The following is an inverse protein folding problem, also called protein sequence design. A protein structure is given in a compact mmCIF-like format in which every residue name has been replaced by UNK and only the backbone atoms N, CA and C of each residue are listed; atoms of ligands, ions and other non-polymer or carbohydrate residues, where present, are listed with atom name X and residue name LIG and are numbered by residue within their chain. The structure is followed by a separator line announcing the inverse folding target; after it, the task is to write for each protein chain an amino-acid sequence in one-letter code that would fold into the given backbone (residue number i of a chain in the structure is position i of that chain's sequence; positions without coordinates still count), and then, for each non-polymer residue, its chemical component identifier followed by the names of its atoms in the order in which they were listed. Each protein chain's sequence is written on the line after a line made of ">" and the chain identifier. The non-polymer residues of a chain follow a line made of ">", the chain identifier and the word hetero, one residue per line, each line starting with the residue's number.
data_IF_187015987673
#
_entry.id   IF_187015987673
#
_cell.length_a   1.000
_cell.length_b   1.000
_cell.length_c   1.000
_cell.angle_alpha   90.00
_cell.angle_beta   90.00
_cell.angle_gamma   90.00
#
_symmetry.space_group_name_H-M   'P 1'
#
loop_
_entity.id
_entity.type
_entity.pdbx_description
1 polymer ?
#
# COMPACT_ATOMS: atom_id res chain seq x y z
N UNK A 1 56.28 0.40 12.52
CA UNK A 1 55.28 1.04 13.25
C UNK A 1 54.25 1.34 12.66
N UNK A 2 52.67 0.98 12.86
CA UNK A 2 51.36 1.28 12.35
C UNK A 2 51.44 2.46 13.02
N UNK A 3 51.43 3.70 12.54
CA UNK A 3 51.04 5.41 13.36
C UNK A 3 49.38 4.66 13.19
N UNK A 4 48.46 4.18 14.38
CA UNK A 4 47.22 4.45 14.67
C UNK A 4 46.88 6.09 14.52
N UNK A 5 46.64 6.51 13.04
CA UNK A 5 45.99 7.69 12.95
C UNK A 5 44.43 7.60 13.65
N UNK A 6 44.30 7.67 14.95
CA UNK A 6 43.17 8.27 15.62
C UNK A 6 42.53 9.66 14.09
N UNK A 7 42.19 9.71 13.40
CA UNK A 7 40.99 10.24 12.93
C UNK A 7 40.01 10.61 13.81
N UNK A 8 40.14 12.20 14.12
CA UNK A 8 39.44 12.52 14.71
C UNK A 8 37.60 12.57 14.73
N UNK A 9 37.10 11.85 15.26
CA UNK A 9 35.73 11.28 15.34
C UNK A 9 34.80 12.88 14.74
N UNK A 10 34.19 12.71 14.03
CA UNK A 10 32.86 13.66 13.35
C UNK A 10 31.70 13.51 14.51
N UNK A 11 30.69 14.60 14.57
CA UNK A 11 29.76 14.33 15.09
C UNK A 11 28.25 13.32 14.82
N UNK A 12 27.79 13.15 15.86
CA UNK A 12 26.78 12.20 15.53
C UNK A 12 25.71 12.87 14.93
N UNK A 13 25.35 11.92 14.20
CA UNK A 13 24.10 12.62 13.11
C UNK A 13 22.69 13.02 13.98
N UNK A 14 21.91 14.00 13.90
CA UNK A 14 20.84 14.93 14.71
C UNK A 14 19.71 13.75 15.05
N UNK A 15 18.84 13.37 15.57
CA UNK A 15 18.00 13.12 15.74
C UNK A 15 16.56 13.34 14.99
N UNK A 16 16.67 14.64 14.70
CA UNK A 16 16.10 15.43 13.72
C UNK A 16 15.84 14.37 12.32
N UNK A 17 17.04 14.10 12.01
CA UNK A 17 17.54 13.64 10.74
C UNK A 17 17.54 12.54 10.77
N UNK A 18 17.12 11.15 11.58
CA UNK A 18 17.52 10.21 11.80
C UNK A 18 15.88 9.45 11.92
N UNK A 19 14.87 10.57 12.90
CA UNK A 19 13.83 10.16 13.11
C UNK A 19 12.07 10.23 12.02
N UNK A 20 12.40 11.15 11.06
CA UNK A 20 11.62 10.79 9.91
C UNK A 20 11.90 9.55 9.25
N UNK A 21 13.34 9.26 9.01
CA UNK A 21 13.82 8.29 8.21
C UNK A 21 12.89 7.02 8.70
N UNK A 22 12.81 6.53 10.39
CA UNK A 22 12.61 5.83 10.52
C UNK A 22 10.98 5.31 10.87
N UNK A 23 10.48 6.69 11.00
CA UNK A 23 9.35 6.57 11.17
C UNK A 23 8.29 6.54 9.89
N UNK A 24 8.78 6.58 8.45
CA UNK A 24 9.00 6.27 7.67
C UNK A 24 8.48 4.97 7.11
N UNK A 25 9.88 4.42 7.29
CA UNK A 25 10.28 3.13 7.30
C UNK A 25 9.18 2.25 8.12
N UNK A 26 8.58 2.35 9.25
CA UNK A 26 7.79 2.16 10.21
C UNK A 26 6.24 2.14 9.59
N UNK A 27 6.16 2.85 8.81
CA UNK A 27 4.75 3.29 7.96
C UNK A 27 4.72 2.77 6.58
N UNK A 28 5.90 2.62 5.89
CA UNK A 28 5.89 1.98 4.60
C UNK A 28 5.78 0.54 4.47
N UNK A 29 6.53 -0.07 5.95
CA UNK A 29 6.41 -1.59 5.98
C UNK A 29 4.76 -2.19 6.53
N UNK A 30 3.86 -0.48 6.62
CA UNK A 30 2.31 -1.36 6.64
C UNK A 30 1.81 -1.75 5.00
N UNK A 31 2.53 -0.99 4.22
CA UNK A 31 1.77 -1.49 2.81
C UNK A 31 1.44 -2.98 2.59
N UNK A 32 2.42 -3.52 2.31
CA UNK A 32 2.14 -5.13 2.41
C UNK A 32 1.00 -5.77 2.84
N UNK A 33 1.10 -5.16 4.10
CA UNK A 33 -0.27 -6.26 4.77
C UNK A 33 -1.39 -5.37 4.41
N UNK A 34 -1.85 -4.01 3.87
CA UNK A 34 -2.96 -3.87 3.34
C UNK A 34 -3.36 -3.69 2.47
N UNK A 35 -2.17 -4.24 1.56
CA UNK A 35 -2.50 -4.73 0.04
C UNK A 35 -3.00 -5.93 0.15
N UNK A 36 -1.89 -6.78 0.88
CA UNK A 36 -2.88 -8.39 1.19
C UNK A 36 -4.38 -8.29 2.04
N UNK A 37 -4.65 -7.29 2.55
CA UNK A 37 -5.80 -7.66 3.43
C UNK A 37 -7.03 -6.69 2.38
N UNK A 38 -6.83 -5.75 1.35
CA UNK A 38 -7.15 -5.31 0.48
C UNK A 38 -7.35 -6.81 -1.01
N UNK A 39 -6.80 -7.56 -0.68
CA UNK A 39 -6.21 -8.76 -1.83
C UNK A 39 -7.19 -9.70 -1.21
N UNK A 40 -7.60 -10.11 -0.32
CA UNK A 40 -8.20 -10.61 0.74
C UNK A 40 -9.37 -10.83 0.56
N UNK A 41 -9.64 -9.45 0.84
CA UNK A 41 -11.59 -9.24 1.00
C UNK A 41 -11.88 -8.92 -0.60
N UNK A 42 -11.65 -9.09 -1.41
CA UNK A 42 -11.89 -8.64 -2.91
C UNK A 42 -12.01 -10.23 -3.29
N UNK A 43 -11.16 -11.19 -3.18
CA UNK A 43 -11.48 -12.28 -3.48
C UNK A 43 -12.29 -13.36 -2.76
N UNK A 44 -12.72 -12.93 -1.15
CA UNK A 44 -13.49 -13.32 -0.55
C UNK A 44 -14.98 -13.23 -1.09
N UNK A 45 -15.08 -11.27 -2.06
CA UNK A 45 -16.33 -11.13 -2.12
C UNK A 45 -16.37 -11.95 -3.74
N UNK A 46 -15.35 -12.06 -4.14
CA UNK A 46 -15.53 -12.90 -5.65
C UNK A 46 -16.02 -14.59 -5.50
N UNK A 47 -15.77 -15.09 -4.11
CA UNK A 47 -15.91 -16.61 -3.91
C UNK A 47 -17.32 -16.53 -3.25
N UNK A 48 -17.56 -15.46 -2.22
CA UNK A 48 -19.16 -15.44 -1.83
C UNK A 48 -19.91 -15.32 -3.38
N UNK A 49 -20.08 -14.31 -4.80
CA UNK A 49 -20.58 -13.83 -5.61
C UNK A 49 -20.62 -15.35 -6.45
N UNK A 50 -19.53 -16.65 -6.44
CA UNK A 50 -19.78 -17.36 -7.25
C UNK A 50 -20.56 -19.11 -6.36
N UNK A 51 -20.61 -18.77 -5.14
CA UNK A 51 -21.22 -19.50 -4.19
C UNK A 51 -22.88 -19.08 -4.64
N UNK A 52 -22.89 -17.95 -4.83
CA UNK A 52 -24.47 -17.36 -4.93
C UNK A 52 -24.79 -17.90 -6.06
N UNK A 53 -23.99 -17.55 -7.23
CA UNK A 53 -24.67 -17.88 -8.56
C UNK A 53 -24.83 -19.11 -8.11
N UNK A 54 -23.77 -20.42 -8.08
CA UNK A 54 -24.20 -22.11 -7.73
C UNK A 54 -25.54 -21.89 -6.82
N UNK A 55 -25.86 -20.99 -6.02
CA UNK A 55 -27.63 -21.46 -5.20
C UNK A 55 -28.63 -21.21 -6.08
N UNK A 56 -28.40 -20.29 -6.80
CA UNK A 56 -29.24 -19.75 -7.72
C UNK A 56 -29.30 -20.47 -8.91
N UNK A 57 -28.45 -21.40 -8.97
CA UNK A 57 -28.78 -22.09 -10.14
C UNK A 57 -29.17 -23.68 -9.94
N UNK A 58 -29.27 -24.08 -8.66
CA UNK A 58 -29.89 -25.22 -7.67
C UNK A 58 -31.20 -24.90 -7.79
N UNK A 59 -31.25 -23.56 -7.12
CA UNK A 59 -32.98 -23.23 -7.14
C UNK A 59 -33.54 -22.93 -8.63
N UNK A 60 -32.90 -22.81 -9.74
CA UNK A 60 -33.71 -22.61 -11.27
C UNK A 60 -33.74 -24.82 -11.31
N UNK A 61 -32.76 -24.98 -11.00
CA UNK A 61 -33.31 -27.17 -11.34
C UNK A 61 -34.11 -27.64 -11.15
N UNK A 62 -34.65 -26.97 -9.42
CA UNK A 62 -35.60 -27.13 -8.57
C UNK A 62 -36.76 -26.95 -8.30
N UNK A 63 -37.47 -25.51 -9.53
CA UNK A 63 -38.55 -24.85 -9.65
C UNK A 63 -39.43 -25.52 -10.42
N UNK A 64 -40.61 -25.96 -9.93
CA UNK A 64 -41.77 -26.65 -11.02
C UNK A 64 -42.98 -25.62 -11.51
N UNK A 65 -42.34 -24.78 -11.43
CA UNK A 65 -43.01 -23.30 -12.30
C UNK A 65 -42.20 -21.99 -13.09
N UNK A 66 -42.33 -22.34 -14.41
CA UNK A 66 -41.45 -22.37 -15.37
C UNK A 66 -41.29 -20.57 -15.32
N UNK A 67 -41.93 -19.47 -14.59
CA UNK A 67 -41.63 -18.28 -14.61
C UNK A 67 -40.46 -18.10 -13.61
N UNK A 68 -40.62 -19.00 -12.38
CA UNK A 68 -39.18 -18.37 -11.52
C UNK A 68 -37.97 -19.05 -11.82
N UNK A 69 -38.01 -19.73 -12.84
CA UNK A 69 -36.88 -21.21 -13.24
C UNK A 69 -35.95 -19.66 -14.09
N UNK A 70 -36.79 -18.93 -14.81
CA UNK A 70 -35.55 -18.40 -15.87
C UNK A 70 -34.67 -16.63 -15.53
N UNK A 71 -35.38 -16.61 -13.96
CA UNK A 71 -34.92 -15.46 -13.52
C UNK A 71 -33.93 -15.83 -12.78
N UNK A 72 -33.92 -16.86 -11.64
CA UNK A 72 -33.47 -17.51 -10.95
C UNK A 72 -31.72 -18.01 -11.70
N UNK A 73 -32.07 -18.46 -13.22
CA UNK A 73 -30.77 -18.84 -14.09
C UNK A 73 -30.27 -17.44 -14.57
N UNK A 74 -30.73 -16.55 -14.89
CA UNK A 74 -30.42 -15.20 -15.07
C UNK A 74 -29.54 -14.40 -14.29
N UNK A 75 -30.10 -14.52 -13.21
CA UNK A 75 -29.28 -13.85 -11.87
C UNK A 75 -28.03 -15.09 -11.37
N UNK A 76 -28.36 -16.49 -11.80
CA UNK A 76 -27.16 -17.35 -11.92
C UNK A 76 -25.98 -16.70 -12.83
N UNK A 77 -26.31 -16.55 -14.10
CA UNK A 77 -25.40 -15.94 -15.28
C UNK A 77 -25.08 -14.52 -14.52
N UNK A 78 -25.46 -13.45 -14.12
CA UNK A 78 -25.34 -12.46 -13.59
C UNK A 78 -24.13 -11.96 -12.89
N UNK A 79 -24.24 -12.94 -11.92
CA UNK A 79 -23.76 -13.16 -11.02
C UNK A 79 -21.98 -13.62 -11.37
N UNK A 80 -22.19 -14.79 -12.18
CA UNK A 80 -21.10 -15.75 -13.10
C UNK A 80 -20.09 -14.80 -13.68
N UNK A 81 -20.98 -13.48 -14.61
CA UNK A 81 -20.14 -12.62 -15.06
C UNK A 81 -19.47 -11.87 -14.13
N UNK A 82 -20.17 -10.96 -13.25
CA UNK A 82 -19.71 -10.51 -12.29
C UNK A 82 -18.73 -10.86 -11.71
N UNK A 83 -18.50 -12.19 -11.41
CA UNK A 83 -17.36 -12.81 -10.14
C UNK A 83 -16.04 -12.73 -10.86
N UNK A 84 -16.55 -12.86 -12.69
CA UNK A 84 -15.47 -13.08 -13.59
C UNK A 84 -14.97 -12.04 -13.89
N UNK A 85 -15.57 -10.66 -14.15
CA UNK A 85 -15.15 -9.54 -14.13
C UNK A 85 -14.51 -8.59 -12.64
N UNK A 86 -14.56 -9.17 -11.28
CA UNK A 86 -14.28 -8.80 -10.20
C UNK A 86 -13.05 -9.90 -9.94
N UNK A 87 -13.05 -10.64 -10.48
CA UNK A 87 -11.69 -11.83 -10.96
C UNK A 87 -10.41 -11.04 -11.47
N UNK A 88 -11.41 -10.42 -12.61
CA UNK A 88 -9.69 -10.22 -13.53
C UNK A 88 -9.23 -8.43 -12.75
N UNK A 89 -10.79 -7.72 -12.25
CA UNK A 89 -9.96 -6.69 -11.67
C UNK A 89 -9.01 -6.91 -10.22
N UNK A 90 -9.13 -8.27 -9.12
CA UNK A 90 -8.15 -8.56 -8.42
C UNK A 90 -7.00 -8.97 -8.75
N UNK A 91 -7.19 -9.96 -10.37
CA UNK A 91 -5.40 -9.69 -10.64
C UNK A 91 -4.94 -8.84 -11.15
N UNK A 92 -5.48 -7.91 -11.87
CA UNK A 92 -4.65 -6.13 -11.90
C UNK A 92 -4.34 -5.82 -10.76
N UNK A 93 -5.13 -5.44 -9.66
CA UNK A 93 -4.69 -5.04 -8.78
C UNK A 93 -3.60 -6.09 -7.23
N UNK A 94 -3.94 -7.33 -7.96
CA UNK A 94 -2.53 -8.17 -7.15
C UNK A 94 -1.23 -7.64 -7.85
N UNK A 95 -1.03 -7.76 -9.45
CA UNK A 95 -0.24 -6.83 -9.95
C UNK A 95 0.32 -5.58 -9.20
N UNK A 96 -0.23 -4.60 -9.17
CA UNK A 96 0.26 -3.16 -8.89
C UNK A 96 0.33 -3.35 -7.48
N UNK A 97 -0.41 -4.10 -6.30
CA UNK A 97 0.17 -4.62 -5.43
C UNK A 97 1.61 -5.32 -4.71
N UNK A 98 2.12 -6.09 -5.60
CA UNK A 98 2.92 -6.84 -5.17
C UNK A 98 3.86 -5.98 -6.02
N UNK A 99 3.62 -5.02 -7.07
CA UNK A 99 5.07 -3.73 -7.59
C UNK A 99 4.93 -2.72 -6.17
N UNK A 100 4.01 -2.70 -5.76
CA UNK A 100 3.85 -1.38 -4.32
C UNK A 100 4.65 -2.15 -3.63
N UNK A 101 4.36 -3.72 -2.69
CA UNK A 101 4.77 -4.17 -2.09
C UNK A 101 6.36 -3.89 -2.12
N UNK A 102 6.98 -4.83 -3.25
CA UNK A 102 8.64 -4.44 -3.83
C UNK A 102 9.38 -3.54 -3.60
N UNK A 103 8.72 -2.68 -3.78
CA UNK A 103 9.02 -0.89 -4.24
C UNK A 103 9.10 -0.17 -2.92
N UNK A 104 8.16 -0.51 -1.55
CA UNK A 104 8.12 0.13 -0.70
C UNK A 104 8.73 -0.61 0.18
N UNK A 105 9.34 -1.90 0.04
CA UNK A 105 10.21 -3.24 1.17
C UNK A 105 11.53 -2.93 0.54
N UNK A 106 11.86 -2.01 -0.51
CA UNK A 106 13.29 -2.24 -0.95
C UNK A 106 13.44 -0.51 -0.17
N UNK A 107 12.93 0.13 -0.08
CA UNK A 107 12.72 1.12 0.51
C UNK A 107 13.12 1.36 2.05
N UNK A 108 12.48 0.35 2.39
CA UNK A 108 12.33 0.11 3.87
C UNK A 108 14.22 -0.23 4.34
N UNK A 109 14.23 -1.43 3.68
CA UNK A 109 15.45 -2.00 3.72
C UNK A 109 16.92 -1.07 3.15
N UNK A 110 16.90 -0.42 2.80
CA UNK A 110 18.07 0.87 2.09
C UNK A 110 17.79 1.75 3.51
N UNK A 111 16.39 2.13 3.86
CA UNK A 111 16.64 2.94 4.63
C UNK A 111 17.50 2.58 6.14
N UNK A 112 16.81 1.33 6.42
CA UNK A 112 17.11 0.64 7.68
C UNK A 112 18.57 -0.28 7.53
N UNK A 113 18.99 -0.42 6.64
CA UNK A 113 20.38 -0.44 6.55
C UNK A 113 21.72 0.44 6.48
N UNK A 114 20.92 1.66 5.98
CA UNK A 114 22.02 3.29 6.83
C UNK A 114 21.60 3.49 8.15
N UNK A 115 20.46 2.73 8.91
CA UNK A 115 20.18 3.38 10.11
C UNK A 115 21.37 2.40 11.02
N UNK A 116 21.09 0.95 10.86
CA UNK A 116 21.47 -0.31 11.21
C UNK A 116 23.57 0.14 11.26
N UNK A 117 23.81 0.64 10.07
CA UNK A 117 25.41 0.96 9.73
C UNK A 117 25.71 2.02 11.02
N UNK A 118 24.84 3.08 11.39
CA UNK A 118 24.95 3.91 11.67
C UNK A 118 25.15 3.24 13.49
N UNK A 119 23.74 2.39 14.03
CA UNK A 119 23.90 2.11 15.20
C UNK A 119 24.96 0.87 15.16
N UNK A 120 25.78 0.13 14.16
CA UNK A 120 26.20 -0.91 14.28
C UNK A 120 27.84 0.31 14.52
N UNK A 121 28.07 1.56 14.29
CA UNK A 121 29.00 1.92 14.59
C UNK A 121 29.55 2.41 15.96
N UNK A 122 28.40 2.19 16.91
CA UNK A 122 28.56 3.09 18.08
C UNK A 122 29.50 1.75 18.86
N UNK A 123 30.22 2.43 19.58
CA UNK A 123 31.58 1.58 21.02
C UNK A 123 31.61 2.54 21.69
N UNK A 124 31.35 2.17 22.91
CA UNK A 124 31.64 3.20 24.61
C UNK A 124 31.09 4.12 24.27
N UNK A 125 31.86 5.28 24.19
CA UNK A 125 31.50 7.01 24.47
C UNK A 125 31.12 7.10 22.93
N UNK A 126 31.08 6.37 21.43
CA UNK A 126 31.38 6.92 20.34
C UNK A 126 30.31 6.20 20.00
N UNK A 127 29.52 6.82 19.10
CA UNK A 127 28.15 7.01 18.22
C UNK A 127 27.79 7.78 17.30
N UNK A 128 27.10 7.39 15.85
CA UNK A 128 26.44 7.74 15.12
C UNK A 128 25.36 8.09 14.97
N UNK A 129 24.36 7.66 16.32
CA UNK A 129 22.99 8.12 16.20
C UNK A 129 23.02 9.59 17.58
N UNK A 130 22.67 10.45 17.41
CA UNK A 130 22.02 10.90 18.74
C UNK A 130 20.88 10.51 19.20
N UNK A 131 20.34 10.77 20.46
CA UNK A 131 19.05 10.53 21.24
C UNK A 131 18.05 11.86 21.15
N UNK A 132 16.93 11.18 21.25
CA UNK A 132 15.76 12.13 20.87
C UNK A 132 15.83 13.54 21.86
N UNK A 133 15.80 14.74 21.32
CA UNK A 133 15.80 15.78 22.20
C UNK A 133 17.26 15.96 23.39
N UNK A 134 18.04 15.17 22.96
CA UNK A 134 19.70 15.59 23.49
C UNK A 134 20.73 15.14 22.40
N UNK A 135 21.51 15.94 22.25
CA UNK A 135 22.52 15.77 21.51
C UNK A 135 23.48 15.14 21.14
N UNK A 136 23.75 15.21 23.00
CA UNK A 136 25.08 15.00 23.41
C UNK A 136 24.64 13.25 24.27
N UNK A 137 23.73 11.83 23.35
CA UNK A 137 23.58 10.76 23.95
C UNK A 137 23.23 9.70 22.87
N UNK A 138 23.75 8.36 23.00
CA UNK A 138 23.45 7.88 22.15
C UNK A 138 21.64 7.58 21.88
N UNK A 139 21.72 7.22 20.65
CA UNK A 139 20.34 7.60 19.98
C UNK A 139 20.09 5.96 19.58
N UNK A 140 21.08 4.73 19.49
CA UNK A 140 20.95 3.72 18.74
C UNK A 140 19.93 3.06 20.02
N UNK A 141 19.25 3.14 20.93
CA UNK A 141 18.69 2.15 21.63
C UNK A 141 17.01 2.80 20.75
N UNK A 142 16.60 3.73 20.06
CA UNK A 142 15.58 4.63 20.58
C UNK A 142 15.05 3.84 18.78
N UNK A 143 16.21 3.99 17.97
CA UNK A 143 15.84 3.74 16.40
C UNK A 143 14.41 2.93 16.37
N UNK A 144 14.81 1.91 17.05
CA UNK A 144 13.72 0.36 16.64
C UNK A 144 12.29 1.07 17.43
N UNK A 145 12.04 2.11 18.42
CA UNK A 145 10.81 2.53 18.93
C UNK A 145 10.36 3.25 17.60
N UNK A 146 11.58 4.26 16.51
CA UNK A 146 11.04 5.00 15.90
C UNK A 146 10.70 4.36 14.66
N UNK A 147 10.34 3.23 14.63
CA UNK A 147 10.12 2.32 13.55
C UNK A 147 11.98 1.53 12.34
N UNK A 148 12.60 2.30 12.94
CA UNK A 148 13.92 0.95 12.37
C UNK A 148 14.09 0.43 12.74
N UNK A 149 14.21 -1.41 11.94
CA UNK A 149 14.30 -2.20 13.31
C UNK A 149 12.99 -3.38 13.23
N UNK A 150 12.00 -3.09 12.95
CA UNK A 150 10.93 -3.75 12.16
C UNK A 150 10.87 -4.98 11.64
N UNK A 151 9.98 -5.88 12.31
CA UNK A 151 9.86 -7.21 12.08
C UNK A 151 8.71 -7.42 10.93
N UNK A 152 9.38 -8.39 10.08
CA UNK A 152 8.25 -8.71 8.93
C UNK A 152 7.29 -8.03 8.40
N UNK A 153 6.55 -7.65 7.82
CA UNK A 153 4.87 -7.44 7.46
C UNK A 153 4.05 -8.73 7.60
N UNK A 154 3.27 -8.14 8.34
CA UNK A 154 1.80 -9.58 8.86
C UNK A 154 1.02 -9.25 7.98
N UNK A 155 1.09 -10.57 7.65
CA UNK A 155 -0.32 -11.12 6.24
C UNK A 155 -1.70 -11.74 6.70
N UNK A 156 -1.96 -10.82 7.71
CA UNK A 156 -3.20 -11.50 8.38
C UNK A 156 -4.25 -10.55 8.00
N UNK A 157 -4.60 -10.60 7.08
CA UNK A 157 -6.09 -9.56 6.18
C UNK A 157 -6.22 -8.64 6.78
N UNK A 158 -5.60 -7.80 7.68
CA UNK A 158 -5.89 -6.46 8.62
C UNK A 158 -5.64 -5.16 7.72
N UNK A 159 -6.28 -4.08 8.01
CA UNK A 159 -5.77 -2.66 6.68
C UNK A 159 -5.51 -1.94 8.15
N UNK A 160 -4.47 -1.62 8.36
CA UNK A 160 -3.52 -1.37 9.57
C UNK A 160 -3.65 0.50 8.80
N UNK A 161 -4.02 1.56 9.48
CA UNK A 161 -4.05 2.84 8.84
C UNK A 161 -2.48 3.50 9.30
N UNK A 162 -2.22 3.77 7.94
CA UNK A 162 -1.02 5.00 7.91
C UNK A 162 -1.41 6.49 8.64
N UNK A 163 -0.29 7.01 9.30
CA UNK A 163 -0.15 7.56 9.59
C UNK A 163 -0.01 9.30 8.72
N UNK A 164 -0.84 9.92 8.06
CA UNK A 164 -0.84 10.90 7.54
C UNK A 164 0.13 12.32 7.60
N UNK A 165 0.30 11.92 8.71
CA UNK A 165 1.83 13.49 9.62
C UNK A 165 3.01 12.27 9.30
N UNK A 166 3.01 11.44 8.80
CA UNK A 166 4.37 10.68 8.14
C UNK A 166 4.13 10.65 6.75
N UNK A 167 3.82 10.07 6.43
CA UNK A 167 3.02 9.40 4.76
C UNK A 167 1.72 10.13 4.44
N UNK A 168 1.80 11.99 3.94
CA UNK A 168 0.63 12.29 3.20
C UNK A 168 0.15 11.96 1.92
N UNK A 169 -1.15 12.53 1.76
CA UNK A 169 -1.04 12.57 -0.19
C UNK A 169 -0.39 13.03 -1.23
N UNK A 170 0.26 14.32 -0.44
CA UNK A 170 1.44 15.13 -1.36
C UNK A 170 2.80 14.37 -1.42
N UNK A 171 3.19 13.86 -0.38
CA UNK A 171 4.98 13.13 0.03
C UNK A 171 4.84 12.82 1.38
N UNK A 172 6.34 12.80 1.48
CA UNK A 172 6.46 12.70 2.75
C UNK A 172 6.50 13.71 3.96
N UNK A 173 5.70 13.71 5.04
CA UNK A 173 5.56 15.06 5.33
C UNK A 173 6.44 15.42 6.36
N UNK A 174 7.10 14.59 6.94
CA UNK A 174 8.27 14.95 7.87
C UNK A 174 9.67 14.52 7.50
N UNK A 175 9.60 14.70 5.66
CA UNK A 175 11.00 14.90 5.61
C UNK A 175 11.11 16.26 5.18
N UNK A 176 11.56 17.41 5.85
CA UNK A 176 12.19 18.46 5.73
C UNK A 176 13.48 18.32 4.86
N UNK A 177 13.72 20.07 4.64
CA UNK A 177 15.15 20.42 4.02
C UNK A 177 16.08 20.35 4.94
N UNK A 178 16.92 20.05 5.39
CA UNK A 178 18.29 20.02 6.08
C UNK A 178 19.79 20.63 5.75
N UNK A 179 20.09 21.73 5.82
CA UNK A 179 20.68 22.34 5.52
C UNK A 179 21.67 22.79 6.39
N UNK A 180 23.18 23.15 5.98
CA UNK A 180 24.18 23.92 6.23
C UNK A 180 24.89 23.47 7.73
N UNK A 181 25.15 22.16 8.07
CA UNK A 181 25.97 22.02 9.21
C UNK A 181 24.60 21.51 9.85
N UNK A 182 23.61 21.56 10.33
CA UNK A 182 22.63 21.90 11.49
C UNK A 182 22.12 19.51 11.02
N UNK A 183 22.55 19.23 10.27
CA UNK A 183 22.62 17.51 10.16
C UNK A 183 23.59 17.00 11.12
N UNK A 184 24.01 16.84 11.86
CA UNK A 184 24.91 16.97 12.83
C UNK A 184 25.02 17.53 14.02
N UNK A 185 25.25 16.58 15.00
CA UNK A 185 25.10 17.42 16.49
C UNK A 185 26.66 17.38 17.00
N UNK A 186 26.92 15.95 18.15
CA UNK A 186 27.60 16.02 18.98
C UNK A 186 28.69 15.65 18.47
N UNK A 187 30.08 16.40 18.93
CA UNK A 187 31.63 16.19 18.11
C UNK A 187 31.71 14.99 19.05
N UNK A 188 32.83 14.56 17.88
CA UNK A 188 33.92 13.26 18.33
C UNK A 188 33.18 12.21 19.00
N UNK A 189 32.02 11.90 18.01
CA UNK A 189 31.25 11.08 18.09
C UNK A 189 30.71 9.76 17.00
N UNK A 190 31.55 10.45 15.08
CA UNK A 190 31.17 9.52 14.17
C UNK A 190 32.12 9.40 13.37
N UNK A 191 32.71 9.04 13.18
CA UNK A 191 33.89 9.17 11.70
C UNK A 191 33.46 9.22 10.16
N UNK A 192 31.62 8.66 10.43
CA UNK A 192 31.35 8.03 8.80
C UNK A 192 31.46 9.77 7.86
N UNK A 193 30.81 10.94 8.85
CA UNK A 193 30.39 12.09 8.16
C UNK A 193 32.31 13.03 7.72
N UNK A 194 32.95 12.45 7.92
CA UNK A 194 34.43 13.08 7.12
C UNK A 194 34.71 13.08 6.16
N UNK A 195 35.07 14.47 5.69
CA UNK A 195 35.63 14.42 4.30
C UNK A 195 36.59 14.77 4.01
N UNK A 196 37.40 14.73 3.33
CA UNK A 196 38.94 15.41 3.41
C UNK A 196 39.95 14.85 1.85
N UNK A 197 40.97 15.40 1.29
CA UNK A 197 41.85 14.99 0.24
C UNK A 197 42.17 13.95 0.95
N UNK A 198 42.24 12.54 0.69
CA UNK A 198 42.43 11.41 0.89
C UNK A 198 43.77 10.74 0.99
N UNK A 199 44.85 11.90 0.63
CA UNK A 199 46.38 12.32 1.38
C UNK A 199 46.26 12.81 2.95
N UNK A 200 45.44 13.40 3.28
CA UNK A 200 45.24 13.61 5.00
C UNK A 200 45.16 12.54 5.48
N UNK A 201 43.93 11.34 5.32
CA UNK A 201 43.70 10.75 6.22
C UNK A 201 42.64 9.59 5.86
N UNK A 202 41.99 8.94 6.61
CA UNK A 202 40.87 7.90 6.14
C UNK A 202 39.34 9.03 6.03
N UNK A 203 38.47 8.71 5.05
CA UNK A 203 37.11 9.86 5.44
C UNK A 203 37.04 9.54 3.83
N UNK A 204 36.02 10.25 3.49
CA UNK A 204 35.17 10.36 2.23
C UNK A 204 35.98 11.37 1.55
N UNK A 205 36.42 11.14 0.15
CA UNK A 205 37.04 11.79 -0.69
C UNK A 205 36.60 13.28 -0.98
N UNK A 206 37.22 14.28 -0.63
CA UNK A 206 36.52 16.33 -1.09
C UNK A 206 35.57 16.15 -1.98
N UNK A 207 35.77 15.35 -3.19
CA UNK A 207 35.70 15.70 -4.54
C UNK A 207 34.07 14.72 -4.37
N UNK A 208 34.00 13.73 -3.73
CA UNK A 208 32.75 12.71 -3.50
C UNK A 208 31.43 13.52 -3.16
N UNK A 209 30.49 12.69 -3.34
CA UNK A 209 29.19 12.95 -2.95
C UNK A 209 28.01 12.00 -2.90
N UNK A 210 29.22 11.16 -0.84
CA UNK A 210 28.10 10.34 -1.23
C UNK A 210 27.22 10.42 -0.69
N UNK A 211 25.63 9.55 -0.46
CA UNK A 211 24.46 9.59 -0.41
C UNK A 211 24.33 8.01 0.20
N UNK A 212 23.45 8.15 1.45
CA UNK A 212 22.56 6.75 2.36
C UNK A 212 21.19 7.06 2.20
N UNK A 213 20.69 6.14 2.55
CA UNK A 213 19.51 5.92 2.73
C UNK A 213 18.44 6.46 1.54
N UNK A 214 18.63 6.25 0.33
CA UNK A 214 17.68 6.67 -0.58
C UNK A 214 18.22 8.44 -1.58
N UNK A 215 19.47 8.61 -0.68
CA UNK A 215 20.15 10.40 -1.00
C UNK A 215 19.41 10.93 0.14
N UNK A 216 18.95 10.29 1.24
CA UNK A 216 17.96 11.43 2.49
C UNK A 216 19.47 11.77 3.24
N UNK A 217 20.45 11.09 3.15
CA UNK A 217 21.62 11.56 4.13
C UNK A 217 22.25 11.51 2.97
N UNK A 218 22.65 12.95 2.82
CA UNK A 218 23.75 13.38 2.06
C UNK A 218 25.16 14.03 2.39
N UNK A 219 26.45 13.67 2.03
CA UNK A 219 27.87 14.27 2.75
C UNK A 219 28.33 15.46 1.89
N UNK A 220 27.62 16.37 2.30
CA UNK A 220 27.89 17.70 1.08
C UNK A 220 29.33 18.19 1.73
N UNK A 221 30.16 17.95 2.88
CA UNK A 221 31.37 18.46 3.44
C UNK A 221 31.43 18.25 4.40
N UNK A 222 33.08 18.75 4.68
CA UNK A 222 33.44 18.00 6.34
C UNK A 222 32.10 18.11 7.55
N UNK A 223 31.87 17.02 8.33
CA UNK A 223 31.20 17.32 9.23
C UNK A 223 29.68 17.75 8.61
N UNK A 224 29.38 17.71 7.90
CA UNK A 224 27.83 18.13 6.82
C UNK A 224 26.97 16.97 6.49
N UNK A 225 25.83 16.29 7.35
CA UNK A 225 24.94 15.66 6.48
C UNK A 225 23.52 17.07 6.38
N UNK A 226 23.70 16.56 4.81
CA UNK A 226 22.23 17.29 4.45
C UNK A 226 20.91 16.72 3.61
N UNK A 227 19.54 17.08 3.91
CA UNK A 227 18.71 16.65 3.19
C UNK A 227 18.13 17.14 2.11
N UNK A 228 17.59 17.14 1.03
CA UNK A 228 16.44 17.59 0.54
C UNK A 228 15.13 17.71 0.73
N UNK A 229 13.58 18.21 1.00
CA UNK A 229 12.53 17.84 1.34
C UNK A 229 11.86 17.02 0.51
N UNK A 230 11.12 16.20 1.28
CA UNK A 230 9.99 15.35 0.21
C UNK A 230 9.05 15.47 0.79
N UNK A 231 8.41 16.67 1.86
CA UNK A 231 7.17 16.94 2.01
C UNK A 231 6.26 16.48 0.83
N UNK A 232 6.86 17.20 -0.57
CA UNK A 232 5.70 17.50 -1.64
C UNK A 232 6.69 16.61 -2.50
N UNK A 233 5.78 15.50 -3.64
CA UNK A 233 6.48 15.42 -4.45
C UNK A 233 6.26 15.75 -5.88
N UNK A 234 6.62 16.03 -6.63
CA UNK A 234 6.53 17.11 -7.78
C UNK A 234 6.58 17.04 -9.03
N UNK A 235 6.26 15.46 -8.87
CA UNK A 235 5.96 14.37 -10.73
C UNK A 235 4.65 14.31 -10.41
N UNK A 236 4.12 14.36 -11.54
CA UNK A 236 2.87 14.46 -12.09
C UNK A 236 2.11 12.89 -11.89
N UNK A 237 2.95 11.69 -12.35
CA UNK A 237 2.41 10.63 -12.28
C UNK A 237 3.74 9.85 -11.90
N UNK A 238 3.35 8.26 -11.22
CA UNK A 238 4.70 7.49 -11.43
C UNK A 238 5.75 7.27 -12.58
N UNK A 239 4.85 7.46 -13.60
CA UNK A 239 5.58 7.53 -15.23
C UNK A 239 7.13 8.47 -15.04
N UNK A 240 6.58 9.36 -14.51
CA UNK A 240 7.53 10.47 -14.66
C UNK A 240 8.38 10.47 -13.38
N UNK A 241 8.20 9.45 -12.45
CA UNK A 241 9.18 9.13 -11.35
C UNK A 241 10.14 8.86 -11.33
N UNK A 242 11.66 9.13 -11.00
CA UNK A 242 12.83 8.76 -11.56
C UNK A 242 13.49 7.94 -10.04
N UNK A 243 13.50 8.68 -8.99
CA UNK A 243 13.98 8.51 -7.56
C UNK A 243 12.60 7.40 -7.15
N UNK A 244 13.53 6.22 -6.69
CA UNK A 244 12.41 5.25 -5.97
C UNK A 244 11.40 5.42 -4.58
N UNK A 245 11.99 6.60 -4.03
CA UNK A 245 10.53 7.02 -3.35
C UNK A 245 9.57 7.95 -3.70
N UNK A 246 10.51 8.18 -4.90
CA UNK A 246 8.94 9.21 -5.96
C UNK A 246 7.59 8.08 -6.21
N UNK A 247 8.22 6.76 -6.99
CA UNK A 247 7.27 5.56 -7.20
C UNK A 247 6.93 5.18 -6.35
N UNK A 248 7.63 4.92 -5.16
CA UNK A 248 7.37 4.50 -3.25
C UNK A 248 5.79 5.38 -3.50
N UNK A 249 5.84 6.83 -3.04
CA UNK A 249 4.78 7.50 -3.24
C UNK A 249 3.59 7.37 -4.21
N UNK A 250 3.92 6.79 -5.30
CA UNK A 250 2.55 6.81 -6.29
C UNK A 250 2.24 5.42 -5.76
N UNK A 251 2.80 4.80 -5.95
CA UNK A 251 2.67 2.94 -5.61
C UNK A 251 1.82 2.93 -4.16
N UNK A 252 2.39 3.37 -3.28
CA UNK A 252 1.14 3.28 -1.71
C UNK A 252 0.00 4.01 -2.18
N UNK A 253 0.24 5.57 -2.98
CA UNK A 253 -1.43 6.22 -2.82
C UNK A 253 -2.31 4.60 -3.93
N UNK A 254 -1.96 4.17 -4.60
CA UNK A 254 -2.58 3.25 -5.31
C UNK A 254 -2.97 1.85 -4.53
N UNK A 255 -2.44 1.79 -3.87
CA UNK A 255 -2.67 1.02 -3.28
C UNK A 255 -3.88 1.55 -1.99
N UNK A 256 -3.82 2.18 -1.54
CA UNK A 256 -4.53 3.01 -0.45
C UNK A 256 -6.14 3.03 -1.29
N UNK A 257 -6.08 4.07 -2.31
CA UNK A 257 -7.21 3.83 -3.17
C UNK A 257 -7.87 2.89 -3.71
N UNK A 258 -7.64 1.73 -3.29
CA UNK A 258 -8.46 0.65 -4.45
C UNK A 258 -8.94 0.33 -3.29
N UNK A 259 -10.42 0.38 -3.46
CA UNK A 259 -11.76 0.30 -2.94
C UNK A 259 -12.06 -0.87 -2.26
N UNK A 260 -12.79 -1.32 -1.20
CA UNK A 260 -13.21 -2.22 -0.59
C UNK A 260 -14.23 -2.52 0.00
N UNK A 261 -14.95 -1.36 0.09
CA UNK A 261 -16.10 -1.28 0.68
C UNK A 261 -17.33 -1.55 0.33
N UNK A 262 -17.26 -1.98 -1.10
CA UNK A 262 -18.38 -2.61 -2.07
C UNK A 262 -18.36 -4.05 -1.72
N UNK A 263 -16.94 -4.83 -0.94
CA UNK A 263 -16.83 -5.87 -1.24
C UNK A 263 -17.44 -6.86 0.51
N UNK A 264 -18.52 -6.91 0.29
CA UNK A 264 -19.46 -7.59 1.14
C UNK A 264 -19.64 -9.09 0.42
N UNK A 265 -19.25 -10.28 1.63
CA UNK A 265 -19.85 -11.73 1.53
C UNK A 265 -21.54 -12.20 1.73
N UNK A 266 -22.40 -10.81 2.50
CA UNK A 266 -23.04 -10.86 2.54
C UNK A 266 -24.29 -11.58 1.75
N UNK A 267 -24.81 -12.51 1.78
CA UNK A 267 -25.89 -13.33 0.74
C UNK A 267 -26.74 -12.45 0.30
N UNK A 268 -27.92 -11.70 1.06
CA UNK A 268 -28.90 -10.40 0.55
C UNK A 268 -28.22 -8.97 -0.08
N UNK A 269 -27.03 -8.63 0.21
CA UNK A 269 -26.56 -7.57 0.03
C UNK A 269 -25.81 -8.17 -1.49
N UNK A 270 -25.39 -9.17 -1.83
CA UNK A 270 -24.88 -9.57 -3.16
C UNK A 270 -25.85 -9.75 -3.95
N UNK A 271 -27.25 -10.33 -3.38
CA UNK A 271 -28.46 -10.66 -4.29
C UNK A 271 -29.12 -9.07 -5.03
N UNK A 272 -29.33 -8.05 -3.88
CA UNK A 272 -29.27 -7.21 -4.15
C UNK A 272 -28.69 -6.07 -5.10
N UNK A 273 -27.33 -6.57 -4.57
CA UNK A 273 -26.26 -5.55 -5.79
C UNK A 273 -26.17 -6.23 -7.35
N UNK A 274 -26.71 -7.81 -7.15
CA UNK A 274 -27.01 -8.16 -8.55
C UNK A 274 -28.50 -7.75 -9.27
N UNK A 275 -29.40 -8.02 -8.16
CA UNK A 275 -30.79 -7.34 -9.14
C UNK A 275 -31.09 -5.79 -9.28
N UNK A 276 -29.80 -5.02 -9.43
CA UNK A 276 -29.34 -3.85 -9.46
C UNK A 276 -28.31 -3.41 -10.75
N UNK A 277 -27.78 -4.54 -10.81
CA UNK A 277 -26.23 -4.47 -11.74
C UNK A 277 -27.05 -5.17 -13.04
N UNK A 278 -26.63 -3.66 -13.94
CA UNK A 278 -26.58 -3.45 -15.38
C UNK A 278 -25.84 -4.75 -16.53
N UNK A 279 -25.20 -5.45 -16.01
CA UNK A 279 -24.67 -6.82 -16.67
C UNK A 279 -25.99 -7.92 -16.10
N UNK A 280 -26.22 -7.64 -14.79
CA UNK A 280 -27.55 -8.79 -14.42
C UNK A 280 -28.49 -8.45 -15.59
N UNK A 281 -28.92 -7.25 -15.82
CA UNK A 281 -29.93 -6.75 -16.63
C UNK A 281 -29.79 -7.28 -17.67
N UNK A 282 -29.06 -7.10 -17.75
CA UNK A 282 -28.25 -7.86 -19.50
C UNK A 282 -28.46 -9.34 -20.02
N UNK A 283 -27.67 -10.33 -18.73
CA UNK A 283 -27.90 -11.43 -18.97
C UNK A 283 -29.54 -11.68 -19.09
N UNK A 284 -30.23 -10.92 -17.98
CA UNK A 284 -31.64 -11.62 -17.94
C UNK A 284 -32.69 -11.20 -19.05
N UNK A 285 -32.30 -10.20 -20.35
CA UNK A 285 -32.14 -9.93 -21.85
C UNK A 285 -32.44 -11.37 -22.26
N UNK A 286 -30.84 -11.32 -22.11
CA UNK A 286 -30.09 -12.38 -22.75
C UNK A 286 -31.46 -13.48 -22.78
N UNK A 287 -31.20 -14.23 -21.58
CA UNK A 287 -31.87 -15.35 -21.20
C UNK A 287 -33.49 -15.42 -21.31
N UNK A 288 -33.79 -13.93 -21.18
CA UNK A 288 -35.55 -13.91 -21.88
C UNK A 288 -35.92 -13.86 -23.12
N UNK A 289 -34.65 -13.54 -24.32
CA UNK A 289 -34.32 -13.71 -25.77
C UNK A 289 -34.28 -15.25 -25.87
N UNK A 290 -33.12 -15.86 -25.08
CA UNK A 290 -33.29 -16.85 -25.66
C UNK A 290 -34.91 -17.91 -25.86
N UNK A 291 -35.30 -17.64 -24.60
CA UNK A 291 -36.90 -18.22 -24.01
C UNK A 291 -37.88 -18.09 -24.88
N UNK A 292 -37.80 -16.49 -25.76
CA UNK A 292 -38.98 -15.92 -26.18
C UNK A 292 -38.00 -15.25 -27.19
N UNK A 293 -37.96 -15.91 -28.43
CA UNK A 293 -37.20 -15.36 -29.40
C UNK A 293 -37.72 -13.96 -30.12
N UNK A 294 -39.60 -13.96 -29.99
CA UNK A 294 -39.96 -12.94 -30.54
C UNK A 294 -40.38 -11.20 -29.82
N UNK A 295 -39.81 -11.61 -29.10
CA UNK A 295 -40.06 -10.79 -27.75
C UNK A 295 -39.29 -9.36 -28.43
N UNK A 296 -40.29 -8.15 -28.33
CA UNK A 296 -39.48 -6.76 -28.71
C UNK A 296 -39.03 -6.14 -27.48
N UNK A 297 -37.55 -5.41 -27.99
CA UNK A 297 -36.43 -4.94 -27.12
C UNK A 297 -36.74 -3.81 -26.35
N UNK A 298 -38.07 -3.37 -26.21
CA UNK A 298 -38.84 -2.45 -25.44
C UNK A 298 -39.62 -3.54 -24.35
N UNK A 299 -40.16 -4.87 -24.75
CA UNK A 299 -41.20 -5.87 -24.15
C UNK A 299 -39.98 -6.53 -23.69
N UNK A 300 -38.53 -6.55 -23.83
CA UNK A 300 -37.32 -7.64 -23.17
C UNK A 300 -37.10 -6.16 -21.89
N UNK A 301 -36.94 -4.86 -22.41
CA UNK A 301 -36.81 -4.46 -21.20
C UNK A 301 -37.65 -4.35 -19.57
N UNK A 302 -38.71 -4.65 -20.06
CA UNK A 302 -39.54 -3.99 -19.39
C UNK A 302 -40.44 -5.14 -18.00
N UNK A 303 -40.01 -7.05 -19.00
CA UNK A 303 -39.96 -7.90 -18.67
C UNK A 303 -38.45 -8.43 -17.96
N UNK A 304 -37.92 -7.99 -17.88
CA UNK A 304 -36.73 -8.26 -17.24
C UNK A 304 -36.44 -7.17 -15.74
N UNK A 305 -36.79 -6.06 -16.29
CA UNK A 305 -37.06 -5.16 -14.68
C UNK A 305 -38.31 -5.97 -13.63
N UNK A 306 -39.65 -6.12 -14.21
CA UNK A 306 -41.02 -7.02 -13.94
C UNK A 306 -40.10 -8.03 -13.27
N UNK A 307 -39.74 -8.93 -14.25
CA UNK A 307 -39.06 -10.13 -13.23
C UNK A 307 -38.66 -10.21 -12.02
N UNK A 308 -37.56 -9.04 -11.86
CA UNK A 308 -36.54 -8.78 -10.86
C UNK A 308 -36.93 -7.96 -9.96
N UNK A 309 -38.16 -6.90 -9.91
CA UNK A 309 -39.02 -6.60 -9.31
C UNK A 309 -39.75 -7.46 -8.37
N UNK A 310 -40.66 -8.52 -9.07
CA UNK A 310 -41.61 -9.64 -8.55
C UNK A 310 -40.55 -10.40 -7.57
N UNK A 311 -39.64 -10.89 -7.81
CA UNK A 311 -38.28 -11.69 -7.10
C UNK A 311 -37.99 -10.81 -5.68
N UNK A 312 -37.35 -9.30 -6.03
CA UNK A 312 -36.67 -8.65 -4.82
C UNK A 312 -37.33 -7.32 -4.83
N UNK A 313 -38.63 -6.76 -5.23
CA UNK A 313 -39.02 -6.04 -4.96
C UNK A 313 -38.19 -4.51 -5.37
N UNK A 314 -38.60 -3.60 -5.91
CA UNK A 314 -37.61 -2.33 -6.36
C UNK A 314 -36.34 -1.96 -5.51
N UNK A 315 -36.42 -1.91 -4.32
CA UNK A 315 -35.24 -1.99 -3.50
C UNK A 315 -34.42 -3.42 -3.36
N UNK A 316 -34.68 -4.25 -3.56
CA UNK A 316 -34.05 -5.71 -2.81
C UNK A 316 -34.85 -6.36 -2.31
N UNK A 317 -34.99 -5.61 -1.26
CA UNK A 317 -35.91 -6.46 -0.15
C UNK A 317 -36.09 -7.71 0.39
N UNK A 318 -36.71 -8.28 -0.79
CA UNK A 318 -36.91 -9.30 -1.02
C UNK A 318 -36.48 -11.07 -0.82
N UNK A 319 -35.03 -10.42 -1.24
CA UNK A 319 -33.90 -11.00 -0.66
C UNK A 319 -33.96 -12.76 0.12
N UNK A 320 -34.73 -11.96 1.48
CA UNK A 320 -34.21 -12.83 2.75
C UNK A 320 -35.71 -14.05 2.12
N UNK A 321 -36.32 -13.81 1.49
CA UNK A 321 -37.23 -14.66 1.59
C UNK A 321 -37.01 -16.27 0.81
N UNK A 322 -36.20 -16.36 0.05
CA UNK A 322 -35.14 -17.41 -0.51
C UNK A 322 -34.43 -18.03 0.90
N UNK A 323 -34.42 -18.11 1.86
CA UNK A 323 -34.01 -18.55 2.75
C UNK A 323 -32.20 -19.30 3.01
N UNK A 324 -31.52 -18.12 2.20
CA UNK A 324 -29.92 -18.30 1.44
C UNK A 324 -29.34 -17.93 2.65
#
# INVERSE_FOLDING_TARGET
>A
MYRHHADAAQPALEDKICKPLCRIAGELRKIPTIAHGKIKKLQDRTKAGRELALKLSILAEQGTAENKNTAFVALAAGQTAQAEAKASKVAAFTTMALRATATTMEAVGEIEDAIRLLKSSATGGEYCLGADGTPTADGSATAKDLGCDGSEPKLDGSLPSIASAVLSDTGYAEIDTVSGGTGVGDSNKCGLWKKQALSGGAGHSSTAQPELALGLLKITGDEQVTRSSLQKISKADRGKATALLEKVHFDRLEVQAQETSSATTDVDALLKAAALDGGTLAEVKRALKDTNPDITVAGLETAAKSKLTELFKADGSNAQKYGM
#
